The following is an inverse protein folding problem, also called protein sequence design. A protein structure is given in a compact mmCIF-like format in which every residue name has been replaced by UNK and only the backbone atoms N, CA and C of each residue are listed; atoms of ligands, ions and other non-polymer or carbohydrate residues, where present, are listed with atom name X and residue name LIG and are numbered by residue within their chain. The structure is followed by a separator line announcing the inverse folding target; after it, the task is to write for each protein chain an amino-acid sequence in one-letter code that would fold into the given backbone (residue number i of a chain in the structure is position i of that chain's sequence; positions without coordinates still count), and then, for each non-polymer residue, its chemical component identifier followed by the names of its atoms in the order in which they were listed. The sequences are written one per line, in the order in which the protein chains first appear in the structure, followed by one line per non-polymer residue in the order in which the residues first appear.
data_IF_790856500589
#
_entry.id   IF_790856500589
#
_cell.length_a   1.000
_cell.length_b   1.000
_cell.length_c   1.000
_cell.angle_alpha   90.00
_cell.angle_beta   90.00
_cell.angle_gamma   90.00
#
_symmetry.space_group_name_H-M   'P 1'
#
loop_
_entity.id
_entity.type
_entity.pdbx_description
1 polymer ?
#
# COMPACT_ATOMS: atom_id res chain seq x y z
N UNK A 1 -16.30 -2.00 -6.30
CA UNK A 1 -15.15 -2.63 -6.15
C UNK A 1 -14.36 -3.20 -7.56
N UNK A 2 -14.64 -3.33 -7.82
CA UNK A 2 -13.78 -4.06 -9.61
C UNK A 2 -13.23 -2.67 -9.93
N UNK A 3 -14.11 -1.92 -10.59
CA UNK A 3 -13.43 -0.49 -11.08
C UNK A 3 -12.61 0.29 -9.86
N UNK A 4 -12.96 0.07 -8.31
CA UNK A 4 -11.94 0.55 -7.62
C UNK A 4 -11.05 0.02 -7.91
N UNK A 5 -10.54 -1.52 -7.38
CA UNK A 5 -9.20 -1.98 -8.06
C UNK A 5 -8.67 -2.07 -8.89
N UNK A 6 -9.13 -1.78 -9.86
CA UNK A 6 -8.69 -1.40 -11.38
C UNK A 6 -8.33 0.15 -11.78
N UNK A 7 -8.84 1.00 -11.00
CA UNK A 7 -8.33 2.49 -10.54
C UNK A 7 -6.76 2.24 -9.74
N UNK A 8 -6.72 1.75 -8.83
CA UNK A 8 -5.66 1.08 -8.00
C UNK A 8 -4.78 0.69 -8.80
N UNK A 9 -4.84 -0.31 -9.24
CA UNK A 9 -3.90 -1.60 -10.03
C UNK A 9 -3.48 -0.43 -11.54
N UNK A 10 -3.82 0.27 -12.15
CA UNK A 10 -3.52 1.08 -13.09
C UNK A 10 -2.97 2.48 -12.32
N UNK A 11 -3.61 2.98 -11.63
CA UNK A 11 -2.24 3.74 -10.86
C UNK A 11 -1.15 3.94 -10.21
N UNK A 12 -0.71 2.73 -9.66
CA UNK A 12 -0.06 1.75 -9.10
C UNK A 12 1.26 1.67 -10.17
N UNK A 13 0.91 1.04 -11.26
CA UNK A 13 1.61 0.38 -11.86
C UNK A 13 2.15 1.94 -12.87
N UNK A 14 1.34 2.50 -13.32
CA UNK A 14 2.05 4.35 -14.03
C UNK A 14 2.78 4.66 -13.06
N UNK A 15 2.34 4.85 -11.49
CA UNK A 15 3.33 5.60 -10.50
C UNK A 15 4.82 3.94 -10.48
N UNK A 16 4.87 3.35 -10.43
CA UNK A 16 5.82 2.05 -10.10
C UNK A 16 6.89 2.66 -11.92
N UNK A 17 6.07 2.61 -13.15
CA UNK A 17 6.55 2.74 -14.57
C UNK A 17 7.99 4.00 -14.42
N UNK A 18 7.13 5.32 -13.98
CA UNK A 18 7.09 6.75 -13.84
C UNK A 18 8.48 7.08 -12.35
N UNK A 19 8.78 5.99 -11.94
CA UNK A 19 9.60 6.19 -10.89
C UNK A 19 10.81 5.19 -11.65
N UNK A 20 10.78 4.29 -11.91
CA UNK A 20 11.76 3.60 -12.26
C UNK A 20 12.08 4.11 -13.87
N UNK A 21 11.63 4.98 -14.95
CA UNK A 21 11.80 5.57 -15.97
C UNK A 21 12.71 6.95 -15.34
N UNK A 22 12.62 7.25 -13.98
CA UNK A 22 12.93 8.50 -13.27
C UNK A 22 14.54 8.07 -12.73
N UNK A 23 14.35 6.13 -12.75
CA UNK A 23 15.79 5.67 -11.81
C UNK A 23 15.74 6.15 -10.66
N UNK A 24 14.32 6.22 -9.74
CA UNK A 24 14.49 6.03 -8.48
C UNK A 24 15.31 5.37 -7.67
N UNK A 25 15.34 5.13 -6.32
CA UNK A 25 16.31 4.15 -5.96
C UNK A 25 15.26 3.22 -5.73
N UNK A 26 15.55 2.08 -5.69
CA UNK A 26 15.04 0.74 -5.51
C UNK A 26 13.89 0.82 -3.92
N UNK A 27 15.13 1.36 -2.97
CA UNK A 27 14.04 1.73 -1.66
C UNK A 27 12.71 2.75 -1.73
N UNK A 28 13.05 3.62 -2.48
CA UNK A 28 11.90 4.96 -2.18
C UNK A 28 11.08 3.99 -3.51
N UNK A 29 10.93 3.63 -4.33
CA UNK A 29 9.73 2.57 -4.79
C UNK A 29 9.52 1.71 -4.14
N UNK A 30 10.04 0.84 -3.41
CA UNK A 30 9.78 -0.35 -2.49
C UNK A 30 8.46 0.63 -1.24
N UNK A 31 9.35 1.64 -0.66
CA UNK A 31 8.48 2.34 0.02
C UNK A 31 7.17 3.05 -0.32
N UNK A 32 7.59 3.32 -1.35
CA UNK A 32 6.17 3.79 -2.09
C UNK A 32 5.20 2.88 -1.95
N UNK A 33 5.60 1.60 -2.83
CA UNK A 33 4.67 0.47 -3.11
C UNK A 33 3.88 -0.30 -1.53
N UNK A 34 5.21 -0.16 -0.81
CA UNK A 34 4.18 -0.41 0.67
C UNK A 34 3.30 0.46 1.24
N UNK A 35 3.31 1.70 1.45
CA UNK A 35 2.56 2.75 1.59
C UNK A 35 0.80 2.64 0.79
N UNK A 36 1.20 2.43 -0.49
CA UNK A 36 0.03 2.44 -1.36
C UNK A 36 -0.69 0.66 -1.14
N UNK A 37 0.39 -0.15 -0.42
CA UNK A 37 -0.80 -1.21 -0.26
C UNK A 37 -1.61 -1.13 1.01
N UNK A 38 -0.69 -0.66 1.66
CA UNK A 38 -1.45 -0.35 3.32
C UNK A 38 -2.75 0.36 3.01
N UNK A 39 -2.59 1.52 2.21
CA UNK A 39 -3.87 2.28 2.43
C UNK A 39 -5.30 1.37 1.48
N UNK A 40 -4.16 0.78 0.50
CA UNK A 40 -5.28 -0.60 -0.64
C UNK A 40 -5.96 -1.13 0.39
N UNK A 41 -5.22 -1.98 1.64
CA UNK A 41 -5.75 -3.22 2.73
C UNK A 41 -6.84 -2.87 3.49
N UNK A 42 -6.42 -1.24 3.90
CA UNK A 42 -7.83 -0.85 4.58
C UNK A 42 -8.93 0.32 3.91
N UNK A 43 -8.58 0.58 2.65
CA UNK A 43 -9.74 0.69 2.13
C UNK A 43 -10.54 -0.95 1.68
N UNK A 44 -10.08 -1.86 1.47
CA UNK A 44 -10.61 -3.23 1.03
C UNK A 44 -11.26 -3.70 2.82
N UNK A 45 -10.39 -3.40 3.88
CA UNK A 45 -11.45 -3.46 5.07
C UNK A 45 -12.84 -2.94 5.12
N UNK A 46 -12.83 -1.65 4.84
CA UNK A 46 -14.19 -1.11 4.65
C UNK A 46 -14.94 -1.44 3.62
N UNK A 47 -14.96 -2.01 2.32
CA UNK A 47 -15.59 -2.85 1.17
C UNK A 47 -16.36 -4.08 1.77
N UNK A 48 -15.15 -4.84 2.81
CA UNK A 48 -15.81 -6.19 3.15
C UNK A 48 -16.42 -6.21 4.35
N UNK A 49 -16.73 -5.31 4.91
CA UNK A 49 -17.57 -5.04 6.54
C UNK A 49 -16.66 -6.04 7.49
N UNK A 50 -15.69 -6.94 7.24
CA UNK A 50 -15.10 -7.08 8.01
C UNK A 50 -14.21 -6.12 8.71
N UNK A 51 -14.06 -5.70 9.61
CA UNK A 51 -13.21 -5.39 10.46
C UNK A 51 -11.30 -5.56 10.40
N UNK A 52 -10.97 -4.83 9.47
CA UNK A 52 -9.31 -5.24 9.19
C UNK A 52 -8.99 -3.82 9.86
N UNK A 53 -8.24 -3.76 11.41
CA UNK A 53 -8.08 -3.11 11.72
C UNK A 53 -6.45 -2.76 11.26
N UNK A 54 -5.79 -2.03 10.48
CA UNK A 54 -4.36 -2.17 9.76
C UNK A 54 -3.70 -1.11 10.89
N UNK A 55 -4.10 -0.67 12.32
CA UNK A 55 -3.69 0.32 13.35
C UNK A 55 -3.20 -0.34 14.03
N UNK A 56 -3.62 -1.98 14.31
CA UNK A 56 -3.47 -2.77 15.49
C UNK A 56 -2.08 -3.88 14.41
N UNK A 57 -1.85 -3.98 13.31
CA UNK A 57 -0.67 -4.79 12.54
C UNK A 57 0.49 -3.68 12.72
N UNK A 58 0.13 -2.23 12.31
CA UNK A 58 0.99 -1.32 12.01
C UNK A 58 1.63 -0.88 13.84
N UNK A 59 0.61 -1.13 14.79
CA UNK A 59 1.11 -0.91 16.06
C UNK A 59 1.91 -1.63 16.25
N UNK A 60 1.89 -3.29 15.91
CA UNK A 60 2.54 -4.76 16.19
C UNK A 60 3.73 -3.91 15.27
N UNK A 61 3.86 -4.01 14.32
CA UNK A 61 5.23 -3.93 13.68
C UNK A 61 5.77 -2.70 14.24
N UNK A 62 5.33 -1.53 14.57
CA UNK A 62 6.04 -0.64 15.37
C UNK A 62 6.73 -1.01 16.83
N UNK A 63 5.99 -1.82 17.40
CA UNK A 63 6.80 -2.90 18.77
C UNK A 63 7.54 -3.90 18.50
N UNK A 64 7.54 -4.55 16.95
CA UNK A 64 8.88 -5.11 17.07
C UNK A 64 9.68 -4.68 16.46
N UNK A 65 9.53 -3.66 15.74
CA UNK A 65 11.29 -2.80 15.38
C UNK A 65 11.58 -1.74 16.40
N UNK A 66 11.07 -1.48 17.78
CA UNK A 66 11.46 -1.04 18.64
C UNK A 66 12.21 -1.99 19.61
N UNK A 67 12.38 -3.27 19.39
CA UNK A 67 12.89 -4.48 20.57
C UNK A 67 14.13 -4.77 19.99
#
# INVERSE_FOLDING_TARGET
MIWFILFIAVALATSIFMMVKQKKSTKEIMLFSTIVLLGFADWISIFLERKFNPNHWIASFIDWISL
#
